data_IF_534768515671
#
_entry.id   IF_534768515671
#
_cell.length_a   1.000
_cell.length_b   1.000
_cell.length_c   1.000
_cell.angle_alpha   90.00
_cell.angle_beta   90.00
_cell.angle_gamma   90.00
#
_symmetry.space_group_name_H-M   'P 1'
#
loop_
_entity.id
_entity.type
_entity.pdbx_description
1 polymer ?
#
# COMPACT_ATOMS: atom_id res chain seq x y z
N UNK A 1 -4.76 -70.07 8.59
CA UNK A 1 -5.44 -69.74 9.45
C UNK A 1 -5.06 -68.03 8.42
N UNK A 2 -5.86 -67.25 8.63
CA UNK A 2 -6.04 -65.80 8.05
C UNK A 2 -5.10 -65.71 7.03
N UNK A 3 -5.10 -64.67 5.88
CA UNK A 3 -4.58 -63.88 5.09
C UNK A 3 -4.60 -62.25 5.69
N UNK A 4 -3.53 -61.63 5.39
CA UNK A 4 -3.32 -61.06 3.96
C UNK A 4 -2.17 -60.60 3.68
N UNK A 5 -1.74 -59.55 3.04
CA UNK A 5 -2.59 -58.41 2.10
C UNK A 5 -0.96 -57.98 0.34
N UNK A 6 -1.45 -57.49 -0.07
CA UNK A 6 -1.03 -56.40 -1.30
C UNK A 6 -0.42 -57.10 -2.17
N UNK A 7 -1.36 -56.86 -3.97
CA UNK A 7 -0.53 -56.47 -4.59
C UNK A 7 -1.57 -56.44 -6.12
N UNK A 8 -2.84 -54.86 -5.86
CA UNK A 8 -3.02 -54.34 -6.86
C UNK A 8 -2.52 -53.12 -6.91
N UNK A 9 -2.08 -52.68 -7.75
CA UNK A 9 -2.95 -51.80 -8.94
C UNK A 9 -2.14 -51.58 -10.22
N UNK A 10 -1.74 -52.17 -10.87
CA UNK A 10 -0.82 -51.57 -12.66
C UNK A 10 -2.32 -51.07 -13.35
N UNK A 11 -3.39 -49.85 -13.48
CA UNK A 11 -3.89 -49.66 -14.60
C UNK A 11 -3.54 -48.26 -15.14
N UNK A 12 -2.98 -48.40 -16.43
CA UNK A 12 -3.22 -47.50 -17.74
C UNK A 12 -3.28 -46.03 -17.78
N UNK A 13 -2.14 -45.42 -17.83
CA UNK A 13 -2.28 -43.58 -17.96
C UNK A 13 -2.11 -43.89 -19.75
N UNK A 14 -3.51 -43.65 -20.21
CA UNK A 14 -3.21 -43.40 -21.46
C UNK A 14 -4.38 -42.20 -21.69
N UNK A 15 -3.80 -41.70 -22.63
CA UNK A 15 -3.96 -40.61 -23.74
C UNK A 15 -6.00 -39.65 -23.57
N UNK A 16 -5.74 -38.93 -22.91
CA UNK A 16 -6.65 -38.08 -22.83
C UNK A 16 -5.80 -36.69 -23.23
N UNK A 17 -4.97 -36.56 -24.03
CA UNK A 17 -4.56 -35.22 -24.80
C UNK A 17 -5.35 -33.85 -25.33
N UNK A 18 -6.19 -33.65 -24.12
CA UNK A 18 -7.27 -32.17 -24.34
C UNK A 18 -5.84 -31.07 -24.71
N UNK A 19 -5.92 -30.03 -25.77
CA UNK A 19 -5.22 -29.26 -25.85
C UNK A 19 -5.32 -28.36 -24.72
N UNK A 20 -3.88 -28.07 -23.88
CA UNK A 20 -4.10 -27.01 -22.64
C UNK A 20 -4.36 -25.76 -22.90
N UNK A 21 -5.49 -25.18 -23.75
CA UNK A 21 -6.06 -23.69 -23.62
C UNK A 21 -6.36 -23.65 -22.57
N UNK A 22 -6.03 -23.50 -21.30
CA UNK A 22 -5.73 -23.24 -20.14
C UNK A 22 -5.39 -21.86 -20.16
N UNK A 23 -6.57 -20.89 -20.39
CA UNK A 23 -6.87 -19.50 -19.51
C UNK A 23 -5.41 -19.05 -19.37
N UNK A 24 -5.05 -18.09 -20.51
CA UNK A 24 -4.24 -16.99 -20.26
C UNK A 24 -4.96 -16.08 -19.05
N UNK A 25 -5.33 -16.00 -18.30
CA UNK A 25 -6.18 -14.82 -17.52
C UNK A 25 -5.61 -13.91 -17.69
N UNK A 26 -6.15 -12.98 -18.27
CA UNK A 26 -6.09 -11.64 -18.68
C UNK A 26 -5.12 -10.65 -18.12
N UNK A 27 -4.12 -10.90 -17.80
CA UNK A 27 -3.88 -10.07 -16.84
C UNK A 27 -3.85 -8.42 -16.49
N UNK A 28 -4.02 -7.80 -18.00
CA UNK A 28 -4.22 -6.53 -17.99
C UNK A 28 -5.61 -6.11 -17.72
N UNK A 29 -6.89 -6.98 -17.93
CA UNK A 29 -8.15 -7.26 -17.57
C UNK A 29 -8.57 -7.00 -16.07
N UNK A 30 -7.68 -7.65 -15.67
CA UNK A 30 -7.54 -8.56 -14.21
C UNK A 30 -7.16 -7.37 -13.24
N UNK A 31 -5.87 -6.54 -13.35
CA UNK A 31 -5.44 -5.12 -13.03
C UNK A 31 -6.47 -4.44 -13.23
N UNK A 32 -7.30 -4.12 -14.31
CA UNK A 32 -8.20 -3.17 -14.68
C UNK A 32 -8.90 -3.35 -13.62
N UNK A 33 -9.60 -4.34 -13.13
CA UNK A 33 -10.84 -4.79 -12.64
C UNK A 33 -10.10 -4.73 -10.36
N UNK A 34 -9.06 -4.83 -10.49
CA UNK A 34 -8.21 -4.72 -9.21
C UNK A 34 -8.25 -2.98 -8.75
N UNK A 35 -8.44 -2.24 -10.20
CA UNK A 35 -7.87 -0.55 -10.09
C UNK A 35 -9.30 -0.46 -9.45
N UNK A 36 -10.32 -0.85 -10.36
CA UNK A 36 -11.62 -0.30 -9.82
C UNK A 36 -12.10 -0.89 -8.65
N UNK A 37 -11.94 -2.18 -7.74
CA UNK A 37 -11.82 -2.39 -6.60
C UNK A 37 -11.44 -1.49 -5.90
N UNK A 38 -10.22 -1.23 -5.77
CA UNK A 38 -9.61 0.32 -5.08
C UNK A 38 -10.09 1.65 -5.35
N UNK A 39 -10.64 1.81 -6.32
CA UNK A 39 -11.62 3.04 -6.45
C UNK A 39 -12.93 3.12 -6.11
N UNK A 40 -13.43 1.98 -6.07
CA UNK A 40 -14.63 1.90 -5.15
C UNK A 40 -14.41 2.06 -3.69
N UNK A 41 -13.81 0.95 -2.63
CA UNK A 41 -12.97 1.71 -1.76
C UNK A 41 -13.07 2.65 -1.47
N UNK A 42 -11.66 3.44 -2.24
CA UNK A 42 -12.02 5.34 -1.86
C UNK A 42 -13.43 5.99 -1.82
N UNK A 43 -14.18 5.36 -3.32
CA UNK A 43 -15.62 6.17 -3.01
C UNK A 43 -16.58 5.85 -1.85
N UNK A 44 -16.28 4.61 -1.20
CA UNK A 44 -17.32 4.74 -0.42
C UNK A 44 -17.09 5.20 1.16
N UNK A 45 -15.69 5.87 1.43
CA UNK A 45 -15.94 6.33 2.21
C UNK A 45 -15.67 7.83 1.79
N UNK A 46 -15.17 8.46 0.41
CA UNK A 46 -14.67 9.83 0.35
C UNK A 46 -16.49 10.43 0.08
N UNK A 47 -17.34 9.86 -0.66
CA UNK A 47 -19.06 10.12 -0.81
C UNK A 47 -19.63 10.44 0.00
N UNK A 48 -19.37 9.70 1.38
CA UNK A 48 -20.55 10.30 2.51
C UNK A 48 -19.86 11.47 3.20
N UNK A 49 -18.77 12.32 2.75
CA UNK A 49 -18.31 13.43 2.87
C UNK A 49 -19.07 14.71 2.59
N UNK A 50 -19.45 14.46 1.32
CA UNK A 50 -20.37 15.28 0.57
C UNK A 50 -19.54 16.69 -0.09
N UNK A 51 -18.63 16.51 -0.52
CA UNK A 51 -17.29 17.77 -0.63
C UNK A 51 -17.33 18.27 -1.57
N UNK A 52 -17.64 19.91 -1.40
CA UNK A 52 -17.78 20.29 -3.01
C UNK A 52 -17.06 20.93 -3.13
N UNK A 53 -16.87 21.22 -4.43
CA UNK A 53 -16.04 22.16 -5.40
C UNK A 53 -15.03 23.02 -5.27
N UNK A 54 -15.20 23.60 -4.24
CA UNK A 54 -14.48 24.63 -3.61
C UNK A 54 -13.86 24.09 -2.64
N UNK A 55 -14.19 22.81 -1.74
CA UNK A 55 -13.47 22.16 -1.12
C UNK A 55 -12.72 20.86 -1.67
N UNK A 56 -12.58 20.33 -2.75
CA UNK A 56 -11.66 19.77 -3.34
C UNK A 56 -10.45 20.38 -4.13
N UNK A 57 -10.77 21.07 -4.35
CA UNK A 57 -9.10 21.64 -4.94
C UNK A 57 -7.88 22.09 -4.22
N UNK A 58 -8.40 22.75 -2.58
CA UNK A 58 -7.26 22.32 -1.67
C UNK A 58 -6.20 21.48 -1.56
N UNK A 59 -7.54 20.50 -0.79
CA UNK A 59 -6.99 19.14 -0.32
C UNK A 59 -6.24 18.43 -1.51
N UNK A 60 -6.96 18.17 -2.96
CA UNK A 60 -5.71 18.02 -3.83
C UNK A 60 -4.57 18.63 -4.10
N UNK A 61 -4.63 20.01 -3.83
CA UNK A 61 -2.86 20.92 -3.63
C UNK A 61 -2.50 19.96 -2.08
N UNK A 62 -2.80 19.76 -1.38
CA UNK A 62 -2.24 19.04 -0.24
C UNK A 62 -1.78 17.71 -0.36
N UNK A 63 -2.60 16.98 -1.28
CA UNK A 63 -2.11 15.80 -1.87
C UNK A 63 -1.37 15.99 -2.79
N UNK A 64 -0.63 16.99 -3.97
CA UNK A 64 0.00 16.81 -4.76
C UNK A 64 1.44 17.49 -4.22
N UNK A 65 1.65 18.29 -2.75
CA UNK A 65 2.65 18.05 -2.00
C UNK A 65 3.11 16.66 -1.37
N UNK A 66 2.35 16.46 -1.18
CA UNK A 66 3.02 14.75 -0.10
C UNK A 66 3.34 14.28 -1.31
N UNK A 67 2.81 14.21 -2.55
CA UNK A 67 3.02 13.28 -3.87
C UNK A 67 4.55 13.78 -4.47
N UNK A 68 4.89 14.96 -4.07
CA UNK A 68 6.41 15.88 -4.80
C UNK A 68 7.07 15.75 -3.39
N UNK A 69 7.47 15.22 -2.31
CA UNK A 69 7.88 15.14 -1.24
C UNK A 69 8.06 13.40 -1.42
N UNK A 70 7.77 12.79 -1.43
CA UNK A 70 7.62 10.97 -1.65
C UNK A 70 8.57 11.11 -3.05
N UNK A 71 8.26 11.80 -4.42
CA UNK A 71 9.80 11.55 -4.81
C UNK A 71 11.06 12.02 -4.32
N UNK A 72 11.24 13.30 -3.90
CA UNK A 72 12.25 13.53 -3.05
C UNK A 72 12.75 12.85 -1.83
N UNK A 73 12.12 12.15 -1.26
CA UNK A 73 12.44 11.04 -0.11
C UNK A 73 12.87 9.75 -1.30
N UNK A 74 12.23 9.43 -2.19
CA UNK A 74 12.93 8.25 -2.73
C UNK A 74 13.84 7.95 -3.67
N UNK A 75 13.95 9.97 -4.39
CA UNK A 75 15.18 10.07 -5.09
C UNK A 75 16.45 9.90 -3.98
N UNK A 76 16.22 10.70 -2.69
CA UNK A 76 17.73 10.05 -1.77
C UNK A 76 18.17 8.65 -1.69
N UNK A 77 16.65 8.12 -1.12
CA UNK A 77 16.87 7.00 -1.05
C UNK A 77 17.58 6.05 -1.86
N UNK A 78 17.35 6.42 -3.16
CA UNK A 78 18.07 5.82 -4.86
C UNK A 78 19.56 6.02 -4.16
N UNK A 79 19.54 7.33 -3.85
CA UNK A 79 20.96 7.80 -4.08
C UNK A 79 21.90 7.44 -2.69
N UNK A 80 21.35 7.12 -1.52
CA UNK A 80 21.95 6.54 -0.55
C UNK A 80 22.10 4.82 -0.83
N UNK A 81 21.21 4.13 -1.55
CA UNK A 81 21.75 2.65 -2.26
C UNK A 81 22.93 2.63 -3.27
N UNK A 82 23.28 3.71 -4.12
CA UNK A 82 24.29 3.39 -5.15
C UNK A 82 25.47 3.51 -4.62
N UNK A 83 25.52 4.12 -3.33
CA UNK A 83 26.85 4.00 -2.24
C UNK A 83 27.00 2.64 -1.68
N UNK A 84 26.34 1.98 -1.46
CA UNK A 84 26.53 0.57 -1.02
C UNK A 84 26.19 -1.13 -2.37
N UNK A 85 25.77 -0.56 -3.70
CA UNK A 85 25.04 -1.61 -4.17
C UNK A 85 25.95 -2.23 -4.70
N UNK A 86 27.67 -1.81 -5.49
CA UNK A 86 28.63 -2.46 -5.73
C UNK A 86 29.24 -3.97 -4.45
N UNK A 87 28.82 -3.36 -3.56
CA UNK A 87 29.19 -4.21 -2.31
C UNK A 87 27.97 -5.66 -1.93
N UNK A 88 26.88 -4.98 -2.21
CA UNK A 88 25.70 -5.86 -2.42
C UNK A 88 25.44 -6.61 -3.43
N UNK A 89 26.18 -6.38 -4.54
CA UNK A 89 25.98 -6.82 -5.73
C UNK A 89 27.13 -8.08 -6.17
N UNK A 90 28.12 -7.96 -5.69
CA UNK A 90 29.45 -8.64 -5.31
C UNK A 90 28.86 -9.91 -4.20
N UNK A 91 28.54 -9.58 -2.96
CA UNK A 91 27.97 -10.28 -1.74
C UNK A 91 27.02 -11.31 -2.07
N UNK A 92 26.22 -11.34 -3.57
CA UNK A 92 25.04 -11.57 -3.77
C UNK A 92 25.22 -12.75 -4.55
N UNK A 93 26.31 -12.06 -5.29
CA UNK A 93 27.57 -13.40 -6.90
C UNK A 93 28.04 -13.90 -5.80
N UNK A 94 28.74 -13.72 -4.90
CA UNK A 94 29.73 -14.64 -4.18
C UNK A 94 29.00 -15.73 -3.20
N UNK A 95 27.74 -15.09 -2.68
CA UNK A 95 26.82 -15.80 -1.90
C UNK A 95 26.47 -17.02 -2.88
N UNK A 96 25.20 -16.69 -3.91
CA UNK A 96 24.95 -17.77 -4.84
C UNK A 96 25.73 -18.52 -5.51
N UNK A 97 27.09 -18.21 -6.37
CA UNK A 97 28.03 -19.08 -7.27
C UNK A 97 28.94 -19.80 -6.32
N UNK A 98 29.16 -19.38 -5.16
CA UNK A 98 30.50 -19.69 -4.58
C UNK A 98 30.24 -20.31 -2.99
N UNK A 99 28.58 -20.04 -2.62
CA UNK A 99 28.13 -20.44 -1.23
C UNK A 99 28.70 -19.68 -0.22
N UNK A 100 29.72 -18.73 -0.29
CA UNK A 100 30.04 -18.10 0.66
C UNK A 100 29.62 -17.14 1.34
N UNK A 101 29.53 -17.49 2.62
CA UNK A 101 28.53 -16.64 3.53
C UNK A 101 28.86 -15.15 3.80
N UNK A 102 27.54 -14.11 3.85
CA UNK A 102 27.75 -12.34 3.88
C UNK A 102 28.49 -12.35 4.51
N UNK A 103 29.56 -11.19 4.32
CA UNK A 103 30.27 -10.85 5.74
C UNK A 103 29.49 -10.31 6.67
N UNK A 104 29.97 -9.76 7.87
CA UNK A 104 29.39 -8.96 8.82
C UNK A 104 29.17 -7.42 8.62
N UNK A 105 30.48 -6.75 8.29
CA UNK A 105 30.57 -5.59 7.80
C UNK A 105 28.87 -5.22 6.69
N UNK A 106 29.21 -5.81 5.61
CA UNK A 106 28.02 -5.59 5.27
C UNK A 106 26.59 -6.16 5.34
N UNK A 107 26.63 -7.03 5.63
CA UNK A 107 25.14 -7.06 6.72
C UNK A 107 24.90 -5.87 7.69
N UNK A 108 26.01 -5.43 8.63
CA UNK A 108 25.76 -3.94 9.05
C UNK A 108 25.44 -2.67 8.49
N UNK A 109 26.10 -2.62 7.43
CA UNK A 109 26.19 -1.51 6.43
C UNK A 109 24.40 -1.73 6.03
N UNK A 110 23.55 -2.91 5.44
CA UNK A 110 22.19 -2.58 5.04
C UNK A 110 21.47 -2.83 6.15
N UNK A 111 21.75 -3.31 7.23
CA UNK A 111 21.13 -2.66 8.95
C UNK A 111 20.83 -1.89 9.27
N UNK A 112 22.14 -0.99 8.81
CA UNK A 112 21.72 0.70 8.95
C UNK A 112 21.25 1.15 7.85
N UNK A 113 21.10 0.90 6.79
CA UNK A 113 20.48 1.73 5.56
C UNK A 113 19.15 1.26 6.12
N UNK A 114 18.81 0.29 6.40
CA UNK A 114 17.71 -0.27 6.44
C UNK A 114 16.43 0.22 7.41
N UNK A 115 16.94 0.35 8.65
CA UNK A 115 16.21 1.36 9.86
C UNK A 115 16.51 2.84 9.62
N UNK A 116 17.55 3.43 8.77
CA UNK A 116 17.57 4.77 8.54
C UNK A 116 16.65 4.58 7.57
N UNK A 117 16.14 4.29 6.32
CA UNK A 117 14.97 3.81 5.67
C UNK A 117 13.78 4.23 6.12
N UNK A 118 13.47 2.70 6.82
CA UNK A 118 12.39 2.91 8.13
C UNK A 118 12.14 4.06 8.76
N UNK A 119 12.83 5.00 9.45
CA UNK A 119 12.83 6.03 10.29
C UNK A 119 12.18 7.04 9.18
N UNK A 120 12.95 7.17 8.63
CA UNK A 120 12.81 8.44 6.86
C UNK A 120 11.12 8.47 6.92
N UNK A 121 10.97 7.38 6.32
CA UNK A 121 9.77 6.96 5.86
C UNK A 121 8.55 6.93 7.18
N UNK A 122 9.13 6.17 8.01
CA UNK A 122 8.15 6.58 9.41
C UNK A 122 7.67 8.29 9.60
N UNK A 123 8.58 9.13 9.45
CA UNK A 123 8.65 10.51 10.01
C UNK A 123 8.01 11.53 8.64
N UNK A 124 8.18 11.16 7.67
CA UNK A 124 7.66 11.24 6.32
C UNK A 124 5.89 11.11 6.13
N UNK A 125 5.66 9.92 6.24
CA UNK A 125 4.09 9.42 6.94
C UNK A 125 3.27 10.30 7.85
N UNK A 126 4.31 10.56 9.00
CA UNK A 126 3.41 11.26 9.93
C UNK A 126 3.37 12.94 9.75
N UNK A 127 4.49 13.44 9.35
CA UNK A 127 4.64 14.78 8.50
C UNK A 127 3.15 14.91 7.29
N UNK A 128 3.24 13.97 6.35
CA UNK A 128 2.33 14.27 5.33
C UNK A 128 0.80 13.74 5.72
N UNK A 129 0.70 12.99 7.02
CA UNK A 129 -0.67 13.31 7.38
C UNK A 129 -1.14 14.25 7.81
N UNK A 130 -0.47 14.97 8.72
CA UNK A 130 -0.23 16.32 9.14
C UNK A 130 -0.87 17.38 8.58
N UNK A 131 0.14 17.57 7.55
CA UNK A 131 -0.47 18.39 6.29
C UNK A 131 -1.31 18.10 5.94
N UNK A 132 -1.84 16.94 5.25
CA UNK A 132 -3.18 17.07 4.80
C UNK A 132 -4.07 16.97 5.81
N UNK A 133 -3.97 16.55 7.03
CA UNK A 133 -5.48 16.78 8.11
C UNK A 133 -5.26 18.54 8.41
N UNK A 134 -4.09 19.54 8.93
CA UNK A 134 -4.48 20.34 8.54
C UNK A 134 -5.51 21.38 7.67
N UNK A 135 -4.97 20.44 6.58
CA UNK A 135 -6.32 21.18 5.45
C UNK A 135 -7.51 20.38 5.59
N UNK A 136 -7.70 19.50 5.77
CA UNK A 136 -9.07 18.98 6.33
C UNK A 136 -9.60 19.61 7.52
N UNK A 137 -8.92 19.99 8.14
CA UNK A 137 -9.53 21.31 9.57
C UNK A 137 -9.88 22.27 9.61
N UNK A 138 -9.07 22.90 8.32
CA UNK A 138 -9.58 24.18 7.36
C UNK A 138 -10.59 24.41 6.20
N UNK A 139 -10.33 23.11 5.54
CA UNK A 139 -11.57 23.33 4.38
C UNK A 139 -13.02 22.56 4.62
N UNK A 140 -13.11 21.43 5.86
CA UNK A 140 -14.25 20.74 5.63
C UNK A 140 -15.02 21.70 7.59
N UNK A 141 -16.01 21.43 6.76
CA UNK A 141 -17.21 21.37 8.30
C UNK A 141 -17.10 20.48 9.13
N UNK A 142 -18.07 20.54 10.50
CA UNK A 142 -18.17 19.89 11.54
C UNK A 142 -18.75 18.56 11.35
N UNK A 143 -19.72 18.70 10.54
CA UNK A 143 -20.26 17.52 10.00
C UNK A 143 -19.52 16.43 9.48
N UNK A 144 -18.57 17.12 8.42
CA UNK A 144 -17.95 16.05 7.39
C UNK A 144 -16.13 15.70 8.26
N UNK A 145 -16.04 16.57 9.04
CA UNK A 145 -15.17 16.11 10.04
C UNK A 145 -15.71 15.04 11.13
N UNK A 146 -17.05 14.86 11.28
CA UNK A 146 -17.59 13.86 12.16
C UNK A 146 -17.71 12.38 11.56
N UNK A 147 -18.04 12.75 10.02
CA UNK A 147 -17.69 11.42 9.18
C UNK A 147 -16.96 10.79 9.15
N UNK A 148 -15.59 11.29 9.08
CA UNK A 148 -14.32 10.92 8.85
C UNK A 148 -13.93 10.04 10.03
N UNK A 149 -14.31 10.59 11.34
CA UNK A 149 -14.14 10.21 12.62
C UNK A 149 -14.70 8.90 12.72
N UNK A 150 -16.19 8.65 12.14
CA UNK A 150 -16.81 7.39 12.56
C UNK A 150 -16.85 6.56 11.51
N UNK A 151 -15.91 6.93 10.12
CA UNK A 151 -16.40 6.06 8.82
C UNK A 151 -15.20 4.64 8.91
N UNK A 152 -14.33 4.70 9.29
CA UNK A 152 -13.61 3.64 9.19
C UNK A 152 -13.28 2.99 11.11
N UNK A 153 -13.08 1.47 10.44
CA UNK A 153 -12.91 0.70 12.14
C UNK A 153 -11.63 0.19 11.86
N UNK A 154 -10.67 0.46 12.61
CA UNK A 154 -9.24 0.76 12.89
C UNK A 154 -8.83 -1.01 13.12
N UNK A 155 -10.07 -1.63 14.17
CA UNK A 155 -9.79 -2.80 14.44
C UNK A 155 -9.68 -3.69 13.99
N UNK A 156 -10.31 -3.26 12.64
CA UNK A 156 -10.34 -4.42 10.99
C UNK A 156 -9.48 -4.58 10.58
N UNK A 157 -8.43 -3.64 10.76
CA UNK A 157 -7.37 -3.79 9.63
C UNK A 157 -5.87 -4.12 10.80
N UNK A 158 -5.95 -3.69 11.97
CA UNK A 158 -5.01 -4.62 12.81
C UNK A 158 -5.86 -4.07 14.12
N UNK A 159 -6.30 -5.58 14.69
CA UNK A 159 -6.85 -5.99 16.08
C UNK A 159 -6.30 -5.26 17.33
N UNK A 160 -5.05 -4.82 17.17
CA UNK A 160 -4.21 -3.84 18.09
C UNK A 160 -4.67 -2.94 18.66
N UNK A 161 -5.49 -1.78 17.30
CA UNK A 161 -5.61 -0.70 17.74
C UNK A 161 -7.22 -0.53 18.60
N UNK A 162 -6.89 -0.06 19.63
CA UNK A 162 -7.73 0.43 20.64
C UNK A 162 -8.54 1.63 20.11
N UNK A 163 -9.55 1.76 19.85
CA UNK A 163 -10.39 2.55 18.87
C UNK A 163 -11.30 3.74 19.71
N UNK A 164 -11.49 2.98 21.02
CA UNK A 164 -11.98 3.43 22.30
C UNK A 164 -10.88 4.46 22.67
N UNK A 165 -9.88 4.48 22.72
CA UNK A 165 -8.76 5.14 23.70
C UNK A 165 -7.80 6.56 22.82
N UNK A 166 -8.43 6.39 20.81
CA UNK A 166 -8.07 7.55 20.12
C UNK A 166 -8.99 8.79 20.44
N UNK A 167 -8.79 9.58 20.13
CA UNK A 167 -9.13 10.79 20.24
C UNK A 167 -9.30 11.17 18.81
N UNK A 168 -10.46 12.56 18.58
CA UNK A 168 -11.16 12.75 17.13
C UNK A 168 -9.87 12.84 16.39
N UNK A 169 -8.81 13.67 16.55
CA UNK A 169 -7.82 13.84 15.74
C UNK A 169 -6.44 12.96 15.45
N UNK A 170 -7.13 11.90 16.01
CA UNK A 170 -6.12 10.50 15.86
C UNK A 170 -6.95 9.80 14.78
N UNK A 171 -8.72 9.97 14.93
CA UNK A 171 -9.56 9.01 13.71
C UNK A 171 -9.70 9.73 12.87
N UNK A 172 -9.43 10.94 12.83
CA UNK A 172 -9.50 12.04 11.34
C UNK A 172 -8.01 11.28 10.65
N UNK A 173 -6.71 11.89 11.52
CA UNK A 173 -5.55 11.33 10.85
C UNK A 173 -5.10 9.93 10.17
N UNK A 174 -5.97 9.59 10.89
CA UNK A 174 -6.00 7.39 10.59
C UNK A 174 -7.12 7.46 8.94
N UNK A 175 -8.07 8.24 9.17
CA UNK A 175 -8.86 8.63 8.00
C UNK A 175 -7.48 8.84 6.83
N UNK A 176 -7.18 10.32 6.95
CA UNK A 176 -6.38 11.14 6.32
C UNK A 176 -5.49 9.99 5.47
N UNK A 177 -4.51 9.26 6.41
CA UNK A 177 -3.45 7.79 5.82
C UNK A 177 -4.34 7.00 5.50
N UNK A 178 -5.39 6.56 5.76
CA UNK A 178 -5.95 5.58 4.66
C UNK A 178 -6.77 5.51 3.57
N UNK A 179 -7.39 6.89 3.74
CA UNK A 179 -7.89 6.71 2.36
C UNK A 179 -7.90 8.27 1.81
N UNK A 180 -7.34 9.66 2.32
CA UNK A 180 -7.22 10.59 1.43
C UNK A 180 -5.48 10.47 0.64
N UNK A 181 -5.05 9.80 1.40
CA UNK A 181 -3.22 9.85 0.94
C UNK A 181 -3.25 8.17 0.52
N UNK A 182 -4.41 7.60 -0.15
CA UNK A 182 -4.35 6.29 -0.65
C UNK A 182 -3.86 6.25 -2.10
N UNK A 183 -3.62 5.83 -3.16
CA UNK A 183 -2.88 5.99 -4.46
C UNK A 183 -3.84 6.24 -5.36
N UNK A 184 -5.10 6.06 -5.05
CA UNK A 184 -6.01 5.89 -5.90
C UNK A 184 -7.16 7.01 -5.61
N UNK A 185 -6.82 7.67 -4.48
CA UNK A 185 -8.07 8.98 -3.88
C UNK A 185 -7.74 9.86 -4.75
N UNK A 186 -6.43 10.25 -5.38
CA UNK A 186 -6.18 11.38 -5.73
C UNK A 186 -6.89 11.57 -7.41
N UNK A 187 -7.06 10.51 -8.04
CA UNK A 187 -8.00 10.08 -9.07
C UNK A 187 -9.45 10.40 -9.18
N UNK A 188 -9.83 9.62 -8.23
CA UNK A 188 -11.13 9.63 -7.97
C UNK A 188 -11.42 11.35 -7.12
N UNK A 189 -10.80 12.20 -6.50
CA UNK A 189 -11.09 13.37 -6.27
C UNK A 189 -10.93 14.10 -6.90
N UNK A 190 -10.06 13.95 -8.30
CA UNK A 190 -9.68 15.13 -9.96
C UNK A 190 -11.45 14.80 -10.77
N UNK A 191 -11.83 12.89 -10.42
CA UNK A 191 -12.80 12.99 -10.73
C UNK A 191 -14.51 13.82 -10.72
N UNK A 192 -14.23 13.74 -9.28
CA UNK A 192 -15.69 14.43 -8.56
C UNK A 192 -15.15 15.83 -8.52
N UNK A 193 -14.18 16.69 -9.09
CA UNK A 193 -14.31 17.94 -8.77
C UNK A 193 -14.86 18.43 -10.37
N UNK A 194 -14.97 17.57 -11.15
CA UNK A 194 -15.09 17.79 -12.92
C UNK A 194 -16.66 17.43 -12.71
N UNK A 195 -17.33 16.61 -11.72
CA UNK A 195 -19.05 16.44 -12.07
C UNK A 195 -19.91 18.25 -12.42
N UNK A 196 -20.52 17.98 -13.16
CA UNK A 196 -21.10 19.43 -12.85
C UNK A 196 -22.60 18.92 -11.83
N UNK A 197 -23.03 20.20 -11.01
CA UNK A 197 -23.74 20.05 -10.00
C UNK A 197 -24.94 19.51 -10.59
#
# INVERSE_FOLDING_TARGET
MKKPFLALMMLACLGASLPASAQTVDSARSDAILKKVAQLDVLIQVVPLLLTKEQIPPLLLAIEKVKQRQKELFAQEAKDLTTIESKINKVVDDGINKNIYPPREVQGEVATFMRAAALRRSLFYNEMTDLVFLECKKTLNEGQLKTMEKSLKPELLDPSIKVDQMDSDAKIKFFVRKVILDPNAYDVLVQMSKKKD
#
